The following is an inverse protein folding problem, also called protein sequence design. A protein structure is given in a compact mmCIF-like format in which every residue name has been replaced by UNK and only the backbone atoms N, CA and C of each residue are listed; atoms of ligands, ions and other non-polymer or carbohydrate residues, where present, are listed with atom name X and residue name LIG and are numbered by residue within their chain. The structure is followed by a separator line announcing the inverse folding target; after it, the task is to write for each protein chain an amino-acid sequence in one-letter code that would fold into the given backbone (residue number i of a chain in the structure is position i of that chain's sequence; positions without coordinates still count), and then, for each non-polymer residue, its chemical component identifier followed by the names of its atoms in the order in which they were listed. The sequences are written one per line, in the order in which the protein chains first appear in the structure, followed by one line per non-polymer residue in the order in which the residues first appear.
data_IF_619347458229
#
_entry.id   IF_619347458229
#
_cell.length_a   1.000
_cell.length_b   1.000
_cell.length_c   1.000
_cell.angle_alpha   90.00
_cell.angle_beta   90.00
_cell.angle_gamma   90.00
#
_symmetry.space_group_name_H-M   'P 1'
#
loop_
_entity.id
_entity.type
_entity.pdbx_description
1 polymer ?
#
# COMPACT_ATOMS: atom_id res chain seq x y z
N UNK A 1 -7.21 4.15 17.68
CA UNK A 1 -7.43 4.93 18.19
C UNK A 1 -6.97 6.25 17.67
N UNK A 2 -7.12 7.27 18.31
CA UNK A 2 -6.83 8.82 18.06
C UNK A 2 -6.50 9.65 19.76
N UNK A 3 -6.52 10.61 19.12
CA UNK A 3 -6.43 11.32 20.18
C UNK A 3 -7.37 13.22 19.87
N UNK A 4 -8.17 13.20 20.99
CA UNK A 4 -9.20 14.66 21.28
C UNK A 4 -8.04 15.36 21.98
N UNK A 5 -7.28 16.44 20.93
CA UNK A 5 -6.75 17.50 21.90
C UNK A 5 -7.22 18.70 21.56
N UNK A 6 -8.33 18.90 21.40
CA UNK A 6 -9.04 20.46 20.83
C UNK A 6 -8.75 21.51 22.10
N UNK A 7 -8.79 21.05 23.26
CA UNK A 7 -8.52 21.57 24.35
C UNK A 7 -7.16 21.20 25.02
N UNK A 8 -6.50 22.29 25.48
CA UNK A 8 -4.78 22.01 25.75
C UNK A 8 -4.93 21.32 26.81
N UNK A 9 -5.63 21.75 28.17
CA UNK A 9 -5.94 20.81 29.17
C UNK A 9 -6.63 19.88 29.29
N UNK A 10 -7.11 19.45 28.20
CA UNK A 10 -7.98 18.31 28.64
C UNK A 10 -7.37 17.11 27.36
N UNK A 11 -6.60 16.52 26.99
CA UNK A 11 -6.47 15.75 25.84
C UNK A 11 -6.69 14.33 26.36
N UNK A 12 -7.96 13.93 25.47
CA UNK A 12 -8.73 12.25 25.64
C UNK A 12 -8.03 11.38 24.65
N UNK A 13 -8.11 10.18 24.94
CA UNK A 13 -8.33 9.14 24.00
C UNK A 13 -9.67 8.71 23.59
N UNK A 14 -9.83 8.83 21.96
CA UNK A 14 -10.81 8.33 21.47
C UNK A 14 -10.37 6.83 20.99
N UNK A 15 -11.68 6.05 20.92
CA UNK A 15 -11.46 4.30 20.22
C UNK A 15 -13.03 4.44 19.75
N UNK A 16 -12.34 3.52 18.69
CA UNK A 16 -13.59 2.81 17.78
C UNK A 16 -13.36 1.07 18.02
N UNK A 17 -14.17 1.32 18.68
CA UNK A 17 -14.55 -0.55 19.17
C UNK A 17 -15.64 -1.16 18.40
N UNK A 18 -15.55 -2.42 17.99
CA UNK A 18 -16.17 -2.91 17.20
C UNK A 18 -16.53 -4.43 18.33
N UNK A 19 -17.90 -3.97 18.70
CA UNK A 19 -18.80 -4.73 19.67
C UNK A 19 -19.68 -6.10 19.05
N UNK A 20 -19.42 -7.26 19.43
CA UNK A 20 -20.24 -8.56 18.92
C UNK A 20 -21.41 -8.27 19.87
N UNK A 21 -22.86 -8.55 19.76
CA UNK A 21 -24.05 -8.32 20.51
C UNK A 21 -25.04 -9.26 20.11
N UNK A 22 -26.02 -10.11 20.90
CA UNK A 22 -26.85 -10.91 20.21
C UNK A 22 -28.13 -9.48 19.99
N UNK A 23 -28.23 -8.50 20.26
CA UNK A 23 -29.14 -7.61 20.26
C UNK A 23 -28.64 -6.43 19.76
N UNK A 24 -27.72 -6.67 18.63
CA UNK A 24 -27.77 -5.90 17.35
C UNK A 24 -27.95 -5.26 16.51
N UNK A 25 -29.05 -5.76 16.10
CA UNK A 25 -30.31 -5.21 15.38
C UNK A 25 -31.15 -3.95 16.21
N UNK A 26 -31.44 -4.47 17.59
CA UNK A 26 -32.02 -3.33 18.82
C UNK A 26 -31.38 -2.51 19.16
N UNK A 27 -30.06 -2.53 18.90
CA UNK A 27 -29.26 -1.33 19.86
C UNK A 27 -29.36 -0.12 18.38
N UNK A 28 -29.07 -0.99 17.34
CA UNK A 28 -28.93 -0.01 15.96
C UNK A 28 -30.30 0.56 15.75
N UNK A 29 -31.09 0.27 15.50
CA UNK A 29 -32.58 0.61 15.53
C UNK A 29 -32.57 2.17 16.71
N UNK A 30 -32.53 1.63 17.47
CA UNK A 30 -32.39 2.95 18.85
C UNK A 30 -31.24 3.96 18.38
N UNK A 31 -30.27 3.50 18.57
CA UNK A 31 -29.42 4.53 17.91
C UNK A 31 -29.70 5.60 16.65
N UNK A 32 -30.11 4.79 15.44
CA UNK A 32 -30.44 5.69 14.58
C UNK A 32 -31.83 6.37 14.91
N UNK A 33 -32.56 5.98 15.52
CA UNK A 33 -33.92 6.93 15.93
C UNK A 33 -33.37 7.96 16.95
N UNK A 34 -32.92 7.88 18.21
CA UNK A 34 -31.76 8.99 19.04
C UNK A 34 -30.84 9.84 18.16
N UNK A 35 -30.16 9.42 17.51
CA UNK A 35 -29.23 10.19 16.44
C UNK A 35 -29.57 11.55 15.50
N UNK A 36 -30.88 11.30 15.05
CA UNK A 36 -31.29 12.55 14.59
C UNK A 36 -32.07 12.92 15.13
N UNK A 37 -32.37 13.21 16.40
CA UNK A 37 -32.69 13.83 17.49
C UNK A 37 -31.88 14.58 18.42
N UNK A 38 -31.11 14.04 18.91
CA UNK A 38 -30.14 14.16 20.08
C UNK A 38 -28.55 13.75 20.06
N UNK A 39 -27.74 14.35 19.26
CA UNK A 39 -26.39 14.19 19.59
C UNK A 39 -26.48 13.68 21.07
N UNK A 40 -25.40 12.47 20.93
CA UNK A 40 -25.22 11.61 22.42
C UNK A 40 -24.66 12.20 23.27
N UNK A 41 -25.21 12.83 24.47
CA UNK A 41 -24.86 13.99 25.72
C UNK A 41 -23.14 13.79 25.94
N UNK A 42 -23.01 12.88 25.38
CA UNK A 42 -21.54 12.29 25.56
C UNK A 42 -20.53 11.66 24.61
N UNK A 43 -20.31 12.34 23.18
CA UNK A 43 -19.95 11.55 22.48
C UNK A 43 -19.45 10.48 21.53
N UNK A 44 -20.11 9.53 21.81
CA UNK A 44 -20.34 8.22 21.28
C UNK A 44 -21.21 8.31 20.07
N UNK A 45 -20.74 7.10 18.97
CA UNK A 45 -21.36 7.03 17.97
C UNK A 45 -21.71 5.46 17.95
N UNK A 46 -22.69 4.65 17.56
CA UNK A 46 -22.88 3.51 17.02
C UNK A 46 -23.56 3.47 16.02
N UNK A 47 -22.73 2.57 15.04
CA UNK A 47 -23.28 2.57 13.52
C UNK A 47 -22.36 0.90 13.48
N UNK A 48 -23.36 0.19 12.51
CA UNK A 48 -22.85 -1.03 11.54
C UNK A 48 -21.07 -0.88 11.38
N UNK A 49 -20.07 -1.91 11.69
CA UNK A 49 -18.91 -2.29 11.31
C UNK A 49 -18.69 -2.58 10.40
N UNK A 50 -17.98 -1.66 9.41
CA UNK A 50 -18.15 -1.39 8.36
C UNK A 50 -17.37 -3.07 7.73
N UNK A 51 -17.58 -3.51 6.49
CA UNK A 51 -16.68 -4.93 5.88
C UNK A 51 -15.40 -4.06 5.59
N UNK A 52 -14.18 -4.19 5.73
CA UNK A 52 -13.15 -3.52 5.54
C UNK A 52 -12.35 -4.78 4.50
N UNK A 53 -12.92 -5.87 4.74
CA UNK A 53 -12.34 -6.95 3.46
C UNK A 53 -11.65 -6.92 2.21
N UNK A 54 -11.00 -6.64 1.80
CA UNK A 54 -10.34 -6.86 0.27
C UNK A 54 -10.88 -7.72 -0.49
N UNK A 55 -11.50 -7.34 -1.81
CA UNK A 55 -12.47 -8.59 -3.06
C UNK A 55 -11.11 -8.03 -3.77
N UNK A 56 -10.65 -9.23 -4.34
CA UNK A 56 -9.89 -9.20 -5.97
C UNK A 56 -10.89 -8.69 -6.93
N UNK A 57 -10.71 -8.42 -8.18
CA UNK A 57 -11.45 -8.22 -8.65
C UNK A 57 -11.74 -9.40 -9.69
N UNK A 58 -10.14 -9.82 -10.07
CA UNK A 58 -9.97 -11.60 -11.27
C UNK A 58 -9.38 -12.12 -10.11
N UNK A 59 -9.41 -13.37 -11.03
CA UNK A 59 -8.01 -14.43 -10.96
C UNK A 59 -7.48 -14.70 -12.10
N UNK A 60 -6.18 -14.97 -11.89
CA UNK A 60 -5.41 -14.96 -13.44
C UNK A 60 -6.23 -16.44 -13.96
N UNK A 61 -6.47 -16.68 -15.46
CA UNK A 61 -6.90 -17.66 -16.55
C UNK A 61 -5.71 -19.17 -15.55
N UNK A 62 -5.78 -20.20 -15.96
CA UNK A 62 -5.45 -21.56 -15.64
C UNK A 62 -3.75 -21.19 -17.05
N UNK A 63 -4.46 -20.75 -18.29
CA UNK A 63 -2.87 -20.85 -18.68
C UNK A 63 -2.90 -19.09 -19.53
N UNK A 64 -2.03 -18.26 -18.62
CA UNK A 64 -1.47 -17.14 -18.88
C UNK A 64 -0.08 -17.21 -19.49
N UNK A 65 -0.83 -16.88 -20.88
CA UNK A 65 0.26 -16.82 -21.93
C UNK A 65 1.20 -15.75 -22.02
N UNK A 66 0.15 -14.16 -21.51
CA UNK A 66 0.69 -12.92 -21.35
C UNK A 66 0.90 -12.54 -19.74
N UNK A 67 2.04 -12.66 -19.32
CA UNK A 67 2.84 -11.84 -17.93
C UNK A 67 2.32 -9.87 -17.92
N UNK A 68 2.00 -9.74 -16.92
CA UNK A 68 1.40 -8.54 -16.82
C UNK A 68 2.93 -7.62 -16.56
N UNK A 69 3.05 -6.44 -17.04
CA UNK A 69 4.42 -5.87 -17.15
C UNK A 69 4.00 -4.58 -15.99
N UNK A 70 5.08 -4.15 -15.16
CA UNK A 70 4.67 -3.21 -14.17
C UNK A 70 6.14 -2.52 -13.98
N UNK A 71 5.84 -1.13 -14.47
CA UNK A 71 6.74 -0.59 -14.30
C UNK A 71 7.13 0.76 -13.59
N UNK A 72 8.48 0.07 -12.60
CA UNK A 72 8.78 0.62 -11.56
C UNK A 72 8.43 0.10 -10.03
N UNK A 73 9.30 0.02 -9.13
CA UNK A 73 9.30 -0.58 -7.46
C UNK A 73 8.93 0.67 -6.86
N UNK A 74 8.56 2.12 -7.22
CA UNK A 74 7.68 2.56 -6.41
C UNK A 74 6.79 1.74 -5.63
N UNK A 75 6.07 2.53 -4.36
CA UNK A 75 4.76 2.15 -3.63
C UNK A 75 3.70 1.66 -4.48
N UNK A 76 3.44 2.52 -5.46
CA UNK A 76 2.00 2.23 -6.77
C UNK A 76 2.97 0.78 -7.21
N UNK A 77 3.72 0.82 -7.83
CA UNK A 77 4.45 -0.51 -8.73
C UNK A 77 4.49 -1.56 -7.91
N UNK A 78 5.20 -1.70 -6.44
CA UNK A 78 4.99 -2.94 -5.42
C UNK A 78 3.63 -3.05 -5.39
N UNK A 79 3.07 -2.04 -5.13
CA UNK A 79 1.48 -2.77 -4.48
C UNK A 79 0.76 -3.31 -5.22
N UNK A 80 1.24 -3.05 -6.40
CA UNK A 80 0.08 -3.34 -7.79
C UNK A 80 1.06 -4.47 -8.48
N UNK A 81 1.94 -5.05 -8.60
CA UNK A 81 2.78 -5.59 -8.33
C UNK A 81 2.39 -6.97 -7.68
N UNK A 82 2.20 -7.17 -6.31
CA UNK A 82 1.71 -7.48 -4.95
C UNK A 82 0.48 -8.00 -5.38
N UNK A 83 -0.68 -7.35 -5.60
CA UNK A 83 -1.84 -7.84 -5.78
C UNK A 83 -2.16 -8.69 -7.30
N UNK A 84 -1.29 -8.53 -8.40
CA UNK A 84 -1.46 -9.00 -9.60
C UNK A 84 -0.82 -10.41 -9.16
N UNK A 85 0.11 -10.47 -8.65
CA UNK A 85 1.00 -12.07 -7.95
C UNK A 85 -0.03 -13.06 -7.12
N UNK A 86 -0.93 -12.02 -6.21
CA UNK A 86 -1.86 -12.48 -5.54
C UNK A 86 -2.84 -13.33 -6.21
N UNK A 87 -3.15 -12.59 -6.90
CA UNK A 87 -4.41 -12.87 -8.03
C UNK A 87 -3.65 -13.85 -9.16
N UNK A 88 -2.47 -14.23 -9.22
CA UNK A 88 -2.00 -15.45 -10.25
C UNK A 88 -1.19 -14.57 -11.56
N UNK A 89 -1.36 -14.17 -12.14
CA UNK A 89 -0.41 -13.30 -12.89
C UNK A 89 0.98 -13.42 -13.17
N UNK A 90 1.54 -13.27 -12.06
CA UNK A 90 3.03 -13.57 -11.74
C UNK A 90 3.63 -12.68 -13.23
N UNK A 91 3.26 -11.20 -12.68
CA UNK A 91 3.90 -10.31 -13.23
C UNK A 91 5.31 -9.93 -13.55
N UNK A 92 6.02 -9.39 -14.44
CA UNK A 92 7.17 -8.69 -14.17
C UNK A 92 7.71 -7.40 -13.70
N UNK A 93 8.46 -7.24 -12.92
CA UNK A 93 8.69 -5.92 -12.55
C UNK A 93 9.60 -5.26 -12.76
N UNK A 94 9.80 -4.09 -13.64
CA UNK A 94 10.65 -3.35 -14.63
C UNK A 94 11.26 -1.94 -13.64
N UNK A 95 12.34 -2.27 -12.98
CA UNK A 95 12.78 -1.00 -11.80
C UNK A 95 14.30 -0.74 -12.66
N UNK A 96 14.19 0.81 -12.85
CA UNK A 96 15.51 1.10 -13.35
C UNK A 96 16.59 1.57 -12.44
N UNK A 97 16.07 1.58 -11.04
CA UNK A 97 17.15 1.73 -9.93
C UNK A 97 17.52 0.08 -9.23
N UNK A 98 18.19 0.30 -7.99
CA UNK A 98 19.29 -0.72 -7.75
C UNK A 98 18.08 -1.49 -6.27
N UNK A 99 18.12 -2.80 -6.33
CA UNK A 99 17.56 -3.55 -4.80
C UNK A 99 18.19 -2.85 -3.82
N UNK A 100 17.53 -2.57 -2.77
CA UNK A 100 17.03 -1.98 -1.42
C UNK A 100 18.10 -1.31 -0.87
N UNK A 101 18.97 -2.60 -0.67
CA UNK A 101 20.33 -2.59 -0.14
C UNK A 101 21.30 -1.71 -0.35
N UNK A 102 21.43 -2.32 -2.38
CA UNK A 102 22.74 -2.14 -2.77
C UNK A 102 22.16 -0.20 -3.12
N UNK A 103 21.24 0.28 -2.94
CA UNK A 103 20.51 1.67 -3.23
C UNK A 103 20.69 2.11 -1.97
N UNK A 104 20.78 1.56 -0.70
CA UNK A 104 20.73 2.18 0.40
C UNK A 104 22.65 3.08 0.25
N UNK A 105 23.34 2.07 -0.19
CA UNK A 105 24.97 2.34 -0.12
C UNK A 105 25.11 3.41 -1.20
N UNK A 106 23.94 3.59 -2.38
CA UNK A 106 24.48 4.74 -3.23
C UNK A 106 23.72 6.40 -2.77
N UNK A 107 22.78 6.12 -2.01
CA UNK A 107 22.20 7.03 -1.37
C UNK A 107 23.01 7.74 -0.67
N UNK A 108 23.51 6.60 0.66
CA UNK A 108 24.22 7.08 1.93
C UNK A 108 25.52 7.60 1.15
N UNK A 109 26.30 7.00 0.18
CA UNK A 109 27.06 7.79 -0.66
C UNK A 109 27.33 8.68 -1.33
N UNK A 110 26.01 8.82 -1.77
CA UNK A 110 26.22 10.30 -1.75
C UNK A 110 25.97 11.63 -0.99
N UNK A 111 25.06 11.08 0.17
CA UNK A 111 25.18 12.28 1.46
C UNK A 111 26.36 12.23 1.86
N UNK A 112 27.17 11.12 1.96
CA UNK A 112 28.12 11.36 2.65
C UNK A 112 29.44 11.63 1.73
N UNK A 113 29.83 11.40 0.19
CA UNK A 113 30.82 11.24 -0.80
C UNK A 113 30.40 11.87 -1.62
N UNK A 114 29.16 12.90 -1.95
CA UNK A 114 28.89 13.41 -3.30
C UNK A 114 29.23 12.61 -4.29
N UNK A 115 29.06 11.06 -4.11
CA UNK A 115 28.96 10.64 -5.18
C UNK A 115 27.19 9.98 -5.68
N UNK A 116 27.45 10.78 -6.62
CA UNK A 116 26.02 10.77 -7.64
C UNK A 116 25.35 9.73 -8.46
N UNK A 117 24.77 8.75 -8.18
CA UNK A 117 23.96 7.92 -9.20
C UNK A 117 22.39 8.31 -9.75
N UNK A 118 22.73 8.67 -10.99
CA UNK A 118 21.50 9.26 -12.16
C UNK A 118 20.17 7.98 -11.52
N UNK A 119 20.66 6.86 -11.93
CA UNK A 119 19.86 5.77 -12.05
C UNK A 119 19.63 5.10 -10.47
N UNK A 120 20.02 5.02 -9.59
CA UNK A 120 20.18 4.82 -8.25
C UNK A 120 20.67 5.63 -6.62
N UNK A 121 19.65 6.05 -6.34
CA UNK A 121 19.68 7.17 -5.35
C UNK A 121 18.21 7.12 -4.29
N UNK A 122 18.02 8.23 -3.76
CA UNK A 122 17.25 8.89 -2.85
C UNK A 122 15.34 8.69 -3.51
N UNK A 123 15.59 8.85 -5.03
CA UNK A 123 14.53 9.01 -5.87
C UNK A 123 14.06 7.74 -6.79
N UNK A 124 15.19 7.04 -7.71
CA UNK A 124 15.18 6.25 -7.60
C UNK A 124 15.33 4.85 -7.32
N UNK A 125 15.04 3.38 -7.39
CA UNK A 125 15.42 2.20 -7.17
C UNK A 125 14.31 1.71 -6.03
N UNK A 126 14.37 0.37 -5.57
CA UNK A 126 13.40 -0.61 -4.70
C UNK A 126 12.63 0.72 -3.91
N UNK A 127 11.37 0.29 -3.61
CA UNK A 127 10.59 1.32 -2.56
C UNK A 127 10.21 2.80 -2.99
N UNK A 128 10.77 3.47 -4.07
CA UNK A 128 10.82 4.51 -4.59
C UNK A 128 11.08 5.53 -3.59
N UNK A 129 11.08 7.12 -3.87
CA UNK A 129 11.57 7.86 -2.51
C UNK A 129 10.80 7.52 -1.08
N UNK A 130 10.03 6.78 -0.77
CA UNK A 130 9.09 6.62 -0.10
C UNK A 130 9.78 5.85 1.07
N UNK A 131 11.18 5.14 1.11
CA UNK A 131 12.01 3.77 1.25
C UNK A 131 12.86 4.50 2.60
N UNK A 132 13.41 5.62 2.38
CA UNK A 132 14.37 6.82 2.67
C UNK A 132 13.31 7.98 3.78
N UNK A 133 12.41 8.08 3.51
CA UNK A 133 11.27 8.50 4.56
C UNK A 133 11.02 8.28 5.72
N UNK A 134 10.64 9.16 6.79
CA UNK A 134 9.67 8.05 7.89
C UNK A 134 8.58 7.23 8.00
N UNK A 135 8.52 7.43 6.68
CA UNK A 135 7.07 6.12 6.74
C UNK A 135 5.65 6.31 7.19
N UNK A 136 5.38 7.59 6.95
CA UNK A 136 4.39 8.19 7.31
C UNK A 136 3.05 7.43 6.42
N UNK A 137 2.05 6.73 6.91
CA UNK A 137 0.89 6.17 6.10
C UNK A 137 -0.52 6.57 6.17
N UNK A 138 -0.68 8.39 6.69
CA UNK A 138 -2.00 8.15 6.25
C UNK A 138 -1.98 9.48 5.33
N UNK A 139 -3.20 9.82 4.63
CA UNK A 139 -3.41 10.60 3.46
C UNK A 139 -5.06 10.84 3.89
N UNK A 140 -5.18 12.05 3.11
CA UNK A 140 -6.72 13.05 3.11
C UNK A 140 -7.65 12.35 2.09
N UNK A 141 -7.04 11.50 1.14
CA UNK A 141 -7.99 10.73 -0.08
C UNK A 141 -9.38 9.69 1.24
N UNK A 142 -10.77 10.60 0.47
CA UNK A 142 -11.99 9.43 0.95
C UNK A 142 -11.74 7.62 -0.12
N UNK A 143 -11.13 7.21 1.32
CA UNK A 143 -11.01 5.60 1.13
C UNK A 143 -12.22 5.01 1.23
N UNK A 144 -13.65 4.59 0.32
CA UNK A 144 -14.82 4.76 0.21
C UNK A 144 -14.81 2.77 0.50
N UNK A 145 -14.08 2.22 -0.15
CA UNK A 145 -13.90 0.84 -0.42
C UNK A 145 -12.87 0.55 0.32
N UNK A 146 -12.21 0.67 1.29
CA UNK A 146 -10.95 0.44 2.87
C UNK A 146 -9.65 -0.01 1.79
N UNK A 147 -9.81 0.42 0.79
CA UNK A 147 -8.38 -0.04 0.13
C UNK A 147 -6.94 0.08 0.71
N UNK A 148 -6.79 1.27 1.72
CA UNK A 148 -5.65 2.06 2.66
C UNK A 148 -5.63 0.62 3.36
N UNK A 149 -6.75 0.14 3.82
CA UNK A 149 -7.04 -1.38 4.95
C UNK A 149 -6.14 -2.48 4.27
N UNK A 150 -5.99 -2.83 3.00
CA UNK A 150 -5.18 -4.12 2.11
C UNK A 150 -4.00 -3.36 2.45
N UNK A 151 -3.66 -2.25 1.87
CA UNK A 151 -2.37 -1.67 2.08
C UNK A 151 -1.58 -1.64 3.45
N UNK A 152 -2.17 -1.58 4.60
CA UNK A 152 -1.84 -1.72 5.94
C UNK A 152 -0.92 -2.65 6.19
N UNK A 153 -2.43 -3.91 5.74
CA UNK A 153 -2.33 -5.27 6.34
C UNK A 153 -1.01 -5.97 5.66
N UNK A 154 -0.79 -5.50 4.02
CA UNK A 154 0.33 -6.29 3.44
C UNK A 154 1.66 -5.77 4.30
N UNK A 155 1.55 -4.34 4.52
CA UNK A 155 2.71 -3.64 5.49
C UNK A 155 3.11 -4.41 6.70
N UNK A 156 2.13 -5.20 7.53
CA UNK A 156 1.46 -5.85 8.70
C UNK A 156 2.59 -7.17 8.18
N UNK A 157 1.85 -7.86 6.99
CA UNK A 157 2.06 -8.73 7.01
C UNK A 157 4.11 -8.94 6.47
N UNK A 158 4.20 -7.94 5.47
CA UNK A 158 5.59 -7.55 5.87
C UNK A 158 6.70 -7.48 6.98
N UNK A 159 6.04 -6.69 8.31
CA UNK A 159 6.95 -7.10 9.19
C UNK A 159 6.92 -5.74 9.98
N UNK A 160 5.62 -4.72 9.00
CA UNK A 160 5.10 -3.58 10.43
C UNK A 160 5.09 -3.83 11.66
N UNK A 161 4.71 -3.31 12.57
CA UNK A 161 3.91 -2.91 13.97
C UNK A 161 2.54 -3.53 13.31
N UNK A 162 1.98 -3.91 14.62
CA UNK A 162 -0.15 -4.32 13.79
C UNK A 162 -0.46 -2.91 14.59
N UNK A 163 0.20 -2.07 15.20
CA UNK A 163 -0.56 -0.94 15.60
C UNK A 163 -0.99 0.10 14.46
N UNK A 164 0.07 -0.03 13.23
CA UNK A 164 -0.33 0.71 12.37
C UNK A 164 -2.11 0.68 11.72
N UNK A 165 -2.95 -0.77 11.88
CA UNK A 165 -3.64 -0.96 11.72
C UNK A 165 -5.17 0.25 12.53
N UNK A 166 -4.88 -0.01 13.41
CA UNK A 166 -5.96 1.20 14.64
C UNK A 166 -5.44 2.08 14.77
N UNK A 167 -4.09 2.76 15.01
CA UNK A 167 -3.80 3.70 14.99
C UNK A 167 -3.99 5.12 13.52
N UNK A 168 -4.46 6.81 13.89
CA UNK A 168 -4.94 7.15 13.11
C UNK A 168 -4.29 7.91 12.34
N UNK A 169 -3.11 7.93 12.73
CA UNK A 169 -1.65 8.47 12.18
C UNK A 169 -0.67 7.38 12.07
N UNK A 170 -0.94 5.85 11.71
CA UNK A 170 0.24 5.27 11.64
C UNK A 170 1.70 5.94 10.74
N UNK A 171 2.45 5.14 11.15
CA UNK A 171 4.05 5.63 10.90
C UNK A 171 4.77 4.10 11.07
N UNK A 172 5.76 3.79 9.77
CA UNK A 172 6.65 2.94 10.11
C UNK A 172 8.02 2.70 10.78
N UNK A 173 8.88 4.26 10.32
CA UNK A 173 10.08 4.18 10.51
C UNK A 173 11.49 3.63 9.81
N UNK A 174 12.41 4.74 9.35
CA UNK A 174 12.83 4.34 8.13
C UNK A 174 13.50 3.38 8.20
N UNK A 175 13.88 2.79 9.16
CA UNK A 175 15.19 1.52 9.14
C UNK A 175 13.92 0.09 9.08
N UNK A 176 12.86 0.35 9.05
CA UNK A 176 11.69 -0.86 9.03
C UNK A 176 11.54 -0.96 7.76
N UNK A 177 11.38 0.16 6.96
CA UNK A 177 10.89 0.59 5.23
C UNK A 177 11.41 -0.45 4.65
N UNK A 178 12.99 -0.64 4.99
CA UNK A 178 14.23 -1.25 3.52
C UNK A 178 13.62 -2.80 4.15
N UNK A 179 13.39 -3.48 5.05
CA UNK A 179 12.86 -4.73 5.60
C UNK A 179 12.02 -4.87 5.18
N UNK A 180 10.32 -4.24 4.97
CA UNK A 180 9.52 -4.30 4.77
C UNK A 180 9.05 -4.03 2.86
N UNK A 181 9.78 -3.68 2.88
CA UNK A 181 10.00 -3.77 1.13
C UNK A 181 11.04 -4.92 0.43
N UNK A 182 11.88 -5.23 1.09
CA UNK A 182 12.68 -6.61 1.17
C UNK A 182 11.60 -7.40 1.04
N UNK A 183 11.05 -7.87 2.28
CA UNK A 183 10.02 -9.10 2.54
C UNK A 183 8.24 -8.80 1.69
N UNK A 184 8.09 -7.78 0.96
CA UNK A 184 7.28 -7.83 -0.21
C UNK A 184 7.41 -8.22 -1.48
N UNK A 185 8.89 -7.59 -1.68
CA UNK A 185 9.57 -8.61 -2.84
C UNK A 185 9.60 -9.49 -2.63
N UNK A 186 10.09 -10.35 -1.94
CA UNK A 186 10.32 -11.83 -1.44
C UNK A 186 8.46 -12.47 -1.45
N UNK A 187 7.77 -11.93 -1.40
CA UNK A 187 6.85 -12.55 -1.35
C UNK A 187 5.85 -12.71 -2.93
N UNK A 188 6.39 -11.21 -3.51
CA UNK A 188 6.01 -11.38 -4.85
C UNK A 188 6.86 -12.36 -5.93
N UNK A 189 8.14 -12.70 -5.39
CA UNK A 189 9.13 -13.80 -6.15
C UNK A 189 8.29 -14.89 -5.80
N UNK A 190 7.77 -15.37 -4.40
CA UNK A 190 7.23 -16.26 -4.07
C UNK A 190 6.16 -16.74 -4.54
N UNK A 191 4.95 -15.73 -4.84
CA UNK A 191 3.65 -15.78 -6.02
C UNK A 191 3.79 -16.03 -7.74
N UNK A 192 5.36 -16.14 -7.81
CA UNK A 192 5.75 -16.23 -9.44
C UNK A 192 6.24 -15.23 -10.14
N UNK A 193 6.02 -13.84 -9.38
CA UNK A 193 6.51 -12.48 -10.21
C UNK A 193 8.01 -12.58 -10.04
N UNK A 194 8.11 -11.66 -10.91
CA UNK A 194 9.86 -11.39 -11.25
C UNK A 194 10.13 -9.79 -11.36
N UNK A 195 11.30 -9.79 -10.94
CA UNK A 195 11.73 -8.25 -10.85
C UNK A 195 12.78 -8.15 -11.07
N UNK A 196 13.28 -7.38 -12.09
CA UNK A 196 14.31 -6.87 -12.63
C UNK A 196 14.49 -5.54 -12.66
N UNK A 197 15.92 -5.18 -11.75
CA UNK A 197 16.73 -3.99 -11.11
C UNK A 197 17.50 -3.72 -12.38
N UNK A 198 17.58 -2.82 -12.40
CA UNK A 198 18.76 -1.47 -13.08
C UNK A 198 18.00 -1.90 -14.66
N UNK A 199 16.79 -2.10 -15.52
CA UNK A 199 16.41 -2.15 -16.27
C UNK A 199 15.04 -1.05 -16.71
N UNK A 200 15.67 -0.31 -17.05
CA UNK A 200 15.09 1.17 -17.36
C UNK A 200 14.32 0.86 -17.93
N UNK A 201 12.99 1.30 -18.48
CA UNK A 201 11.92 1.31 -19.99
C UNK A 201 12.15 2.85 -20.03
N UNK A 202 12.37 2.90 -21.79
CA UNK A 202 12.94 4.32 -22.01
C UNK A 202 11.34 4.41 -23.19
N UNK A 203 10.89 3.83 -23.58
CA UNK A 203 9.83 3.94 -24.61
C UNK A 203 8.82 3.39 -24.43
N UNK A 204 7.67 3.22 -24.77
CA UNK A 204 6.19 2.32 -24.61
C UNK A 204 5.68 2.43 -26.33
N UNK A 205 5.80 1.50 -26.89
CA UNK A 205 5.16 1.28 -28.20
C UNK A 205 3.64 0.96 -28.23
N UNK A 206 2.81 1.42 -28.59
CA UNK A 206 1.22 1.43 -29.10
C UNK A 206 0.86 0.72 -29.78
N UNK A 207 0.71 -0.54 -30.71
CA UNK A 207 0.13 -0.92 -31.73
C UNK A 207 -1.44 -0.69 -32.00
N UNK A 208 -1.56 0.56 -32.84
CA UNK A 208 -3.12 0.79 -32.76
C UNK A 208 -3.67 -0.16 -33.78
N UNK A 209 -4.10 -1.60 -33.65
CA UNK A 209 -5.06 -2.09 -34.60
C UNK A 209 -6.62 -1.95 -34.63
N UNK A 210 -6.82 -1.34 -35.43
CA UNK A 210 -8.28 -1.02 -35.51
C UNK A 210 -9.34 -2.03 -35.46
N UNK A 211 -8.85 -3.27 -35.58
CA UNK A 211 -10.25 -4.38 -35.61
C UNK A 211 -9.79 -5.41 -34.27
N UNK A 212 -8.84 -5.31 -33.21
CA UNK A 212 -8.64 -6.10 -32.10
C UNK A 212 -7.73 -4.99 -31.14
N UNK A 213 -8.19 -4.25 -30.47
CA UNK A 213 -7.73 -3.92 -28.96
C UNK A 213 -6.79 -5.39 -28.20
N UNK A 214 -5.76 -5.36 -28.68
CA UNK A 214 -4.71 -6.60 -27.80
C UNK A 214 -3.12 -5.23 -27.94
N UNK A 215 -2.91 -5.18 -26.87
CA UNK A 215 -2.05 -4.11 -26.30
C UNK A 215 -0.65 -5.11 -26.08
N UNK A 216 0.06 -4.43 -26.95
CA UNK A 216 1.51 -5.41 -27.45
C UNK A 216 2.92 -4.64 -27.19
N UNK A 217 3.50 -5.31 -26.08
CA UNK A 217 4.78 -5.25 -26.35
C UNK A 217 5.06 -4.05 -25.51
N UNK A 218 5.72 -4.25 -24.51
CA UNK A 218 7.18 -2.83 -23.85
C UNK A 218 8.41 -3.58 -24.66
N UNK A 219 9.17 -2.42 -25.17
CA UNK A 219 10.14 -2.75 -25.99
C UNK A 219 11.76 -2.30 -24.58
N UNK A 220 12.29 -3.10 -24.19
CA UNK A 220 13.62 -2.71 -23.80
C UNK A 220 15.09 -2.53 -24.47
N UNK A 221 15.94 -1.77 -24.29
CA UNK A 221 16.90 -1.09 -24.93
C UNK A 221 17.92 -1.57 -23.82
#
# INVERSE_FOLDING_TARGET
RSYAARKKNNISLVYALDIETPKQKQLLKRFQKEGQKKGLKKGGRISPTPNMGYRYVTKAPEAVNTRPVVIGVGPCGMFSALLLAQMGFRPIVLERGKAVHERSQDTFGFWSKRKFRPESNAQFGEGGAGTFSDGKLYSRIKDNDHHGRKVLQELVNAGAVPEILYISKPHIGTYRLVKIVENIRNQEIALGGEIRFQNKVDTVEIETNRKQRQDRGVTLE
#
